data_IF_516970262571
#
_entry.id   IF_516970262571
#
_cell.length_a   1.000
_cell.length_b   1.000
_cell.length_c   1.000
_cell.angle_alpha   90.00
_cell.angle_beta   90.00
_cell.angle_gamma   90.00
#
_symmetry.space_group_name_H-M   'P 1'
#
loop_
_entity.id
_entity.type
_entity.pdbx_description
1 polymer ?
#
# COMPACT_ATOMS: atom_id res chain seq x y z
N UNK A 1 -4.38 6.80 -1.33
CA UNK A 1 -3.08 7.05 -1.97
C UNK A 1 -2.80 8.59 -1.96
N UNK A 2 -4.07 9.42 -2.85
CA UNK A 2 -3.58 10.87 -2.69
C UNK A 2 -3.61 11.60 -1.47
N UNK A 3 -4.48 11.10 -0.43
CA UNK A 3 -5.19 11.43 1.06
C UNK A 3 -3.48 11.39 2.03
N UNK A 4 -2.87 10.08 1.44
CA UNK A 4 -1.45 10.31 2.06
C UNK A 4 -0.28 10.79 1.87
N UNK A 5 -0.56 11.51 0.42
CA UNK A 5 0.69 11.85 -0.60
C UNK A 5 0.68 13.59 -0.08
N UNK A 6 -0.94 13.95 0.26
CA UNK A 6 -1.50 15.61 0.43
C UNK A 6 -0.64 15.40 1.82
N UNK A 7 -0.61 14.50 2.86
CA UNK A 7 -0.17 14.45 4.35
C UNK A 7 1.59 14.34 4.27
N UNK A 8 1.94 13.61 3.39
CA UNK A 8 3.50 13.54 3.27
C UNK A 8 4.17 15.29 2.79
N UNK A 9 3.04 15.60 1.38
CA UNK A 9 3.61 16.88 1.17
C UNK A 9 3.69 17.93 2.31
N UNK A 10 2.08 17.95 3.41
CA UNK A 10 2.68 18.99 4.20
C UNK A 10 3.35 19.18 5.51
N UNK A 11 3.90 17.74 5.56
CA UNK A 11 5.42 17.68 6.56
C UNK A 11 6.33 17.66 6.00
N UNK A 12 6.73 17.42 4.82
CA UNK A 12 8.29 18.19 4.69
C UNK A 12 8.00 19.53 4.00
N UNK A 13 6.98 20.04 3.73
CA UNK A 13 6.64 21.72 3.20
C UNK A 13 6.76 22.48 4.33
N UNK A 14 6.19 22.00 5.43
CA UNK A 14 6.16 22.68 7.01
C UNK A 14 7.95 22.71 7.50
N UNK A 15 8.52 21.48 7.47
CA UNK A 15 10.16 21.51 7.33
C UNK A 15 11.13 22.27 6.58
N UNK A 16 10.72 22.74 5.30
CA UNK A 16 11.40 24.03 4.23
C UNK A 16 11.63 25.45 5.34
N UNK A 17 12.51 25.72 5.64
CA UNK A 17 12.73 27.39 5.95
C UNK A 17 12.72 28.48 4.81
N UNK A 18 13.26 27.82 3.59
CA UNK A 18 13.16 28.32 2.36
C UNK A 18 13.13 27.74 1.09
N UNK A 19 13.13 28.81 0.00
CA UNK A 19 12.91 28.50 -1.40
C UNK A 19 13.95 27.05 -1.94
N UNK A 20 15.42 27.27 -1.10
CA UNK A 20 16.33 26.31 -1.13
C UNK A 20 15.87 24.71 -0.43
N UNK A 21 14.97 25.27 -0.23
CA UNK A 21 15.25 23.61 0.96
C UNK A 21 14.23 22.70 0.07
N UNK A 22 13.57 23.40 -1.01
CA UNK A 22 12.10 22.77 -1.77
C UNK A 22 13.07 21.50 -2.23
N UNK A 23 14.07 21.59 -2.69
CA UNK A 23 14.46 20.23 -3.67
C UNK A 23 14.76 18.90 -2.80
N UNK A 24 15.18 19.56 -1.79
CA UNK A 24 15.48 18.45 -0.56
C UNK A 24 14.23 17.57 0.29
N UNK A 25 13.29 18.61 0.47
CA UNK A 25 11.51 18.45 0.81
C UNK A 25 11.09 17.66 -0.35
N UNK A 26 10.82 17.51 -1.35
CA UNK A 26 10.41 16.75 -2.78
C UNK A 26 11.28 15.65 -2.72
N UNK A 27 12.46 15.51 -2.52
CA UNK A 27 13.23 14.02 -2.05
C UNK A 27 12.50 12.90 -1.26
N UNK A 28 12.62 14.24 -0.07
CA UNK A 28 12.32 13.54 1.00
C UNK A 28 10.99 12.60 0.71
N UNK A 29 9.43 13.54 0.14
CA UNK A 29 8.43 12.89 -0.08
C UNK A 29 8.61 11.74 -1.19
N UNK A 30 9.17 12.03 -1.94
CA UNK A 30 9.48 10.99 -3.23
C UNK A 30 9.95 9.52 -2.57
N UNK A 31 10.66 9.47 -1.62
CA UNK A 31 11.04 8.70 -0.78
C UNK A 31 9.95 7.99 -0.30
N UNK A 32 9.71 8.46 0.39
CA UNK A 32 8.39 7.86 1.80
C UNK A 32 6.99 7.43 1.22
N UNK A 33 6.75 8.16 -0.39
CA UNK A 33 5.76 7.77 -0.87
C UNK A 33 5.89 6.50 -2.22
N UNK A 34 6.55 7.16 -2.79
CA UNK A 34 6.85 6.16 -4.20
C UNK A 34 6.56 4.72 -4.11
N UNK A 35 7.28 3.93 -3.48
CA UNK A 35 7.49 2.62 -2.92
C UNK A 35 6.09 2.14 -3.07
N UNK A 36 5.68 2.66 -1.58
CA UNK A 36 4.12 2.47 -1.08
C UNK A 36 2.78 2.56 -2.58
N UNK A 37 2.91 4.01 -2.95
CA UNK A 37 2.07 3.85 -4.46
C UNK A 37 2.34 2.81 -5.51
N UNK A 38 3.34 2.65 -5.36
CA UNK A 38 3.92 1.84 -6.23
C UNK A 38 3.34 0.21 -5.84
N UNK A 39 3.54 -0.41 -5.09
CA UNK A 39 3.03 -1.39 -3.93
C UNK A 39 1.69 -1.62 -3.65
N UNK A 40 0.82 -0.79 -3.54
CA UNK A 40 -0.67 -0.32 -3.97
C UNK A 40 -1.06 -0.38 -5.12
N UNK A 41 -0.29 0.25 -6.13
CA UNK A 41 -1.07 0.09 -7.82
C UNK A 41 -0.80 -1.54 -8.04
N UNK A 42 0.51 -2.13 -8.03
CA UNK A 42 0.89 -3.39 -8.04
C UNK A 42 -0.62 -4.44 -7.57
N UNK A 43 -0.62 -3.98 -6.05
CA UNK A 43 -1.21 -4.96 -5.44
C UNK A 43 -3.01 -4.88 -5.93
N UNK A 44 -3.20 -3.88 -6.36
CA UNK A 44 -4.70 -3.26 -6.98
C UNK A 44 -4.66 -4.10 -8.31
N UNK A 45 -3.67 -3.22 -9.14
CA UNK A 45 -3.68 -4.98 -10.41
C UNK A 45 -4.08 -6.24 -10.09
N UNK A 46 -3.07 -6.81 -9.48
CA UNK A 46 -3.51 -8.57 -8.94
C UNK A 46 -4.23 -8.40 -8.76
N UNK A 47 -4.87 -7.71 -7.57
CA UNK A 47 -6.41 -8.13 -7.00
C UNK A 47 -7.25 -8.22 -8.17
N UNK A 48 -7.49 -7.17 -9.25
CA UNK A 48 -8.02 -7.89 -10.42
C UNK A 48 -7.91 -8.62 -10.91
N UNK A 49 -6.84 -9.27 -11.26
CA UNK A 49 -6.60 -10.42 -11.63
C UNK A 49 -7.36 -11.36 -11.25
N UNK A 50 -7.71 -11.54 -9.78
CA UNK A 50 -8.01 -12.50 -9.38
C UNK A 50 -9.66 -12.88 -9.40
N UNK A 51 -10.75 -10.82 -8.88
CA UNK A 51 -11.54 -11.00 -9.10
C UNK A 51 -12.30 -11.18 -10.38
N UNK A 52 -11.67 -10.98 -11.26
CA UNK A 52 -11.87 -11.72 -12.82
C UNK A 52 -11.27 -12.44 -13.25
N UNK A 53 -11.25 -13.55 -12.45
CA UNK A 53 -10.12 -14.85 -12.56
C UNK A 53 -11.15 -15.34 -13.59
N UNK A 54 -11.44 -15.89 -15.14
CA UNK A 54 -11.86 -16.87 -15.31
C UNK A 54 -13.01 -18.13 -14.77
N UNK A 55 -13.76 -18.12 -15.24
CA UNK A 55 -14.56 -19.41 -14.42
C UNK A 55 -13.94 -21.00 -14.69
N UNK A 56 -13.46 -21.67 -14.06
CA UNK A 56 -12.89 -22.97 -13.69
C UNK A 56 -12.94 -23.29 -12.69
N UNK A 57 -11.90 -24.45 -12.04
CA UNK A 57 -11.74 -25.41 -10.60
C UNK A 57 -10.98 -24.49 -10.07
N UNK A 58 -9.87 -23.45 -11.12
CA UNK A 58 -9.16 -22.77 -9.57
C UNK A 58 -9.75 -21.63 -9.11
N UNK A 59 -10.94 -21.09 -10.16
CA UNK A 59 -11.84 -19.96 -9.59
C UNK A 59 -12.62 -20.73 -8.15
N UNK A 60 -12.76 -21.56 -8.79
CA UNK A 60 -14.46 -22.24 -7.72
C UNK A 60 -13.63 -22.80 -6.19
N UNK A 61 -12.69 -23.07 -6.34
CA UNK A 61 -11.43 -23.24 -5.13
C UNK A 61 -11.37 -21.77 -4.23
N UNK A 62 -11.00 -20.52 -4.74
CA UNK A 62 -10.64 -19.46 -4.72
C UNK A 62 -12.25 -18.93 -3.89
N UNK A 63 -12.86 -19.33 -4.71
CA UNK A 63 -14.21 -18.59 -4.16
C UNK A 63 -14.94 -19.22 -2.83
N UNK A 64 -14.64 -20.91 -2.87
CA UNK A 64 -14.80 -21.59 -1.59
C UNK A 64 -13.91 -20.93 -0.55
N UNK A 65 -12.37 -20.71 -0.67
CA UNK A 65 -12.03 -19.94 0.79
C UNK A 65 -12.08 -18.98 1.03
N UNK A 66 -12.91 -18.02 -0.18
CA UNK A 66 -13.20 -16.41 -0.03
C UNK A 66 -14.38 -16.93 1.22
N UNK A 67 -15.75 -17.49 0.59
CA UNK A 67 -16.76 -17.59 1.47
C UNK A 67 -16.51 -18.58 2.71
N UNK A 68 -15.67 -19.06 3.29
CA UNK A 68 -14.76 -19.43 4.72
C UNK A 68 -16.07 -21.04 4.69
N UNK A 69 -16.13 -21.73 3.41
CA UNK A 69 -16.11 -23.09 3.20
C UNK A 69 -15.29 -24.15 2.43
N UNK A 70 -13.43 -23.69 3.03
CA UNK A 70 -12.85 -24.37 2.43
C UNK A 70 -12.34 -25.31 3.75
N UNK A 71 -12.47 -26.78 2.88
CA UNK A 71 -12.15 -28.08 4.27
C UNK A 71 -10.89 -28.09 4.39
N UNK A 72 -10.21 -28.63 5.45
CA UNK A 72 -9.06 -29.02 5.83
C UNK A 72 -8.09 -29.94 5.23
N UNK A 73 -8.51 -30.41 4.00
CA UNK A 73 -7.88 -31.21 3.07
C UNK A 73 -7.85 -30.39 1.41
N UNK A 74 -8.51 -29.00 1.62
CA UNK A 74 -8.22 -28.64 0.71
C UNK A 74 -6.47 -27.84 0.46
N UNK A 75 -6.65 -28.03 -0.67
CA UNK A 75 -5.08 -27.13 -1.00
C UNK A 75 -5.31 -25.30 -0.66
N UNK A 76 -3.96 -25.07 -0.24
CA UNK A 76 -3.92 -23.59 0.37
C UNK A 76 -4.15 -22.66 -1.40
N UNK A 77 -4.86 -22.28 -1.46
CA UNK A 77 -5.06 -21.21 -2.36
C UNK A 77 -5.01 -19.96 -2.44
N UNK A 78 -4.40 -18.85 -3.41
CA UNK A 78 -4.63 -18.07 -3.29
C UNK A 78 -5.83 -17.20 -3.34
N UNK A 79 -6.00 -16.07 -2.52
CA UNK A 79 -6.96 -14.99 -2.97
C UNK A 79 -6.70 -13.77 -2.72
N UNK A 80 -5.83 -13.54 -3.43
CA UNK A 80 -5.01 -12.28 -3.93
C UNK A 80 -5.20 -10.92 -2.55
N UNK A 81 -4.53 -9.95 -3.27
CA UNK A 81 -4.35 -9.04 -2.15
C UNK A 81 -5.76 -8.75 -1.18
N UNK A 82 -6.88 -8.18 -1.53
CA UNK A 82 -7.31 -7.57 -0.60
C UNK A 82 -8.14 -8.76 0.58
N UNK A 83 -8.21 -10.20 0.46
CA UNK A 83 -8.44 -11.36 2.03
C UNK A 83 -7.05 -10.86 2.54
N UNK A 84 -5.85 -10.95 1.98
CA UNK A 84 -4.34 -11.11 2.84
C UNK A 84 -4.41 -10.20 3.98
N UNK A 85 -4.39 -10.67 4.93
CA UNK A 85 -4.62 -9.87 6.33
C UNK A 85 -3.59 -8.68 6.69
N UNK A 86 -2.22 -8.99 6.43
CA UNK A 86 -1.09 -8.40 6.26
C UNK A 86 -1.09 -7.60 5.78
N UNK A 87 -1.26 -7.57 3.96
CA UNK A 87 -1.46 -6.15 2.99
C UNK A 87 -2.90 -5.61 3.34
N UNK A 88 -3.85 -6.05 4.20
CA UNK A 88 -4.85 -5.20 4.53
C UNK A 88 -4.55 -4.64 6.01
N UNK A 89 -3.89 -5.24 6.95
CA UNK A 89 -3.22 -4.39 7.72
C UNK A 89 -2.23 -3.26 7.55
N UNK A 90 -1.38 -3.70 6.62
CA UNK A 90 -0.38 -2.78 6.09
C UNK A 90 -0.49 -1.94 5.06
N UNK A 91 -1.83 -1.49 4.77
CA UNK A 91 -2.43 -0.78 3.83
C UNK A 91 -3.27 0.51 4.59
N UNK A 92 -4.52 -0.29 5.59
CA UNK A 92 -5.24 0.43 6.21
C UNK A 92 -4.61 1.42 7.72
N UNK A 93 -3.68 0.63 8.11
CA UNK A 93 -2.99 0.93 9.64
C UNK A 93 -1.79 1.93 9.38
N UNK A 94 -1.48 2.31 8.11
CA UNK A 94 -0.93 3.28 7.46
C UNK A 94 -1.02 4.85 8.52
N UNK A 95 0.09 5.50 8.95
CA UNK A 95 0.28 7.07 9.33
C UNK A 95 1.11 7.64 8.48
N UNK A 96 0.71 8.44 7.46
CA UNK A 96 1.40 9.04 6.77
C UNK A 96 2.20 10.20 7.28
N UNK A 97 1.80 10.74 8.45
CA UNK A 97 2.49 11.87 9.05
C UNK A 97 3.14 11.16 9.80
N UNK A 98 3.59 10.12 10.55
CA UNK A 98 4.94 9.38 11.68
C UNK A 98 5.60 9.16 10.62
N UNK A 99 5.51 8.64 9.29
CA UNK A 99 6.37 8.47 8.50
C UNK A 99 6.76 8.87 7.54
N UNK A 100 6.21 9.92 7.16
CA UNK A 100 7.32 11.30 6.64
C UNK A 100 8.03 11.94 7.25
N UNK A 101 7.59 12.33 8.44
CA UNK A 101 8.37 13.18 9.77
C UNK A 101 9.63 12.60 9.78
N UNK A 102 9.51 10.84 10.42
CA UNK A 102 10.73 10.52 10.41
C UNK A 102 11.72 10.20 9.52
N UNK A 103 11.55 10.39 8.33
CA UNK A 103 12.35 10.69 7.60
C UNK A 103 12.90 12.33 7.08
N UNK A 104 12.24 12.78 7.45
CA UNK A 104 12.37 14.62 7.67
C UNK A 104 13.39 14.96 8.46
N UNK A 105 13.19 13.90 9.85
CA UNK A 105 13.90 14.29 11.18
C UNK A 105 15.60 13.49 10.74
N UNK A 106 15.62 12.24 10.19
CA UNK A 106 16.63 11.64 9.65
C UNK A 106 17.74 12.18 8.47
N UNK A 107 17.08 13.32 7.92
CA UNK A 107 17.48 13.94 6.78
C UNK A 107 18.20 15.42 6.94
N UNK A 108 17.57 15.51 8.28
CA UNK A 108 18.02 17.00 8.87
C UNK A 108 17.82 18.30 8.10
N UNK A 109 16.07 17.75 7.40
CA UNK A 109 15.43 18.87 6.59
C UNK A 109 14.81 19.80 8.13
#
# INVERSE_FOLDING_TARGET
MATEDAAALVEVMSAAKSDRDIPKAMRIYEISRKWRCEKVQASARRNGEFIHMPDGEEQEHRDRKMAGLQRAEDEEVDTGPLLDSNFSSWLYNHNAFDHTQKLVVEAGL
#
